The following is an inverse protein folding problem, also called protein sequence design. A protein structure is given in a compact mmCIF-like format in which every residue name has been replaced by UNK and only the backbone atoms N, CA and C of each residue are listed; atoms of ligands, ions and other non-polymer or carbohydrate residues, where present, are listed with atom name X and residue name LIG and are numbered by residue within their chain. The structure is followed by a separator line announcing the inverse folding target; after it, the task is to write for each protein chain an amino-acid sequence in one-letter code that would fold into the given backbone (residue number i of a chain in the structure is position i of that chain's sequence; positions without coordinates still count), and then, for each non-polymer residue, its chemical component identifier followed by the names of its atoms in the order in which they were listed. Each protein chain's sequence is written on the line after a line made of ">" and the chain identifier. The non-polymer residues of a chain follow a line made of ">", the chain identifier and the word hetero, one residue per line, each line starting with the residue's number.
data_IF_355048117740
#
_entry.id   IF_355048117740
#
_cell.length_a   1.000
_cell.length_b   1.000
_cell.length_c   1.000
_cell.angle_alpha   90.00
_cell.angle_beta   90.00
_cell.angle_gamma   90.00
#
_symmetry.space_group_name_H-M   'P 1'
#
loop_
_entity.id
_entity.type
_entity.pdbx_description
1 polymer ?
#
# COMPACT_ATOMS: atom_id res chain seq x y z
N UNK A 1 -1.00 -3.53 28.29
CA UNK A 1 -1.22 -4.34 27.47
C UNK A 1 -0.79 -3.38 26.21
N UNK A 2 -1.04 -2.14 26.44
CA UNK A 2 -0.71 -0.79 25.37
C UNK A 2 1.41 -0.95 25.02
N UNK A 3 1.68 -1.47 25.89
CA UNK A 3 3.07 -1.60 25.50
C UNK A 3 4.03 -2.55 25.50
N UNK A 4 3.20 -3.70 25.41
CA UNK A 4 3.28 -5.10 24.26
C UNK A 4 2.80 -5.09 22.94
N UNK A 5 1.90 -4.50 22.48
CA UNK A 5 1.70 -4.01 21.23
C UNK A 5 2.98 -2.94 20.44
N UNK A 6 3.53 -2.32 21.36
CA UNK A 6 4.31 -1.25 20.79
C UNK A 6 5.43 -2.29 20.28
N UNK A 7 5.89 -2.96 21.41
CA UNK A 7 7.46 -4.09 21.29
C UNK A 7 6.59 -5.01 20.42
N UNK A 8 5.69 -5.72 19.80
CA UNK A 8 4.89 -6.42 18.37
C UNK A 8 5.41 -5.42 17.52
N UNK A 9 5.17 -4.62 17.49
CA UNK A 9 5.44 -3.53 16.17
C UNK A 9 6.69 -3.48 15.76
N UNK A 10 7.74 -3.30 17.24
CA UNK A 10 9.15 -2.73 16.84
C UNK A 10 10.06 -4.38 16.37
N UNK A 11 9.23 -5.33 17.15
CA UNK A 11 9.59 -6.43 17.04
C UNK A 11 9.57 -6.75 15.28
N UNK A 12 8.32 -6.45 14.71
CA UNK A 12 7.64 -6.63 13.49
C UNK A 12 8.55 -6.10 12.02
N UNK A 13 9.24 -4.87 12.55
CA UNK A 13 10.12 -3.75 11.73
C UNK A 13 11.15 -4.31 11.52
N UNK A 14 12.03 -4.60 12.83
CA UNK A 14 13.52 -5.49 13.40
C UNK A 14 14.16 -6.46 12.34
N UNK A 15 12.83 -7.36 12.13
CA UNK A 15 13.12 -8.81 11.31
C UNK A 15 12.71 -8.80 10.08
N UNK A 16 12.53 -7.51 9.56
CA UNK A 16 13.21 -7.60 7.99
C UNK A 16 14.86 -7.86 7.45
N UNK A 17 15.43 -9.18 7.03
CA UNK A 17 16.60 -9.29 6.60
C UNK A 17 17.25 -8.62 5.97
N UNK A 18 18.06 -8.13 6.36
CA UNK A 18 19.11 -7.58 5.69
C UNK A 18 19.89 -8.20 5.37
N UNK A 19 19.24 -8.14 3.96
CA UNK A 19 19.88 -9.04 2.67
C UNK A 19 21.24 -8.40 2.41
N UNK A 20 22.51 -8.27 3.37
CA UNK A 20 23.73 -7.80 3.04
C UNK A 20 23.80 -8.83 1.65
N UNK A 21 23.83 -8.42 0.44
CA UNK A 21 24.59 -9.02 -0.55
C UNK A 21 26.06 -8.98 -0.80
N UNK A 22 26.62 -9.92 -0.49
CA UNK A 22 27.90 -10.34 -0.66
C UNK A 22 28.08 -10.65 -2.13
N UNK A 23 28.33 -9.29 -2.39
CA UNK A 23 28.99 -9.42 -4.26
C UNK A 23 30.11 -9.43 -4.42
N UNK A 24 30.88 -10.66 -4.46
CA UNK A 24 31.97 -10.58 -5.01
C UNK A 24 31.89 -10.33 -6.36
N UNK A 25 32.51 -9.74 -6.65
CA UNK A 25 32.79 -9.12 -8.02
C UNK A 25 33.66 -9.70 -8.40
N UNK A 26 33.35 -10.99 -8.86
CA UNK A 26 33.25 -12.03 -10.14
C UNK A 26 33.52 -11.30 -11.40
N UNK A 27 34.23 -10.89 -11.84
CA UNK A 27 34.80 -10.19 -12.83
C UNK A 27 34.59 -11.22 -14.07
N UNK A 28 33.73 -11.85 -14.27
CA UNK A 28 33.54 -13.06 -15.72
C UNK A 28 33.86 -11.92 -16.85
N UNK A 29 34.68 -12.41 -17.47
CA UNK A 29 34.62 -11.88 -18.75
C UNK A 29 33.60 -11.97 -19.44
N UNK A 30 32.78 -10.71 -19.95
CA UNK A 30 31.23 -11.15 -20.26
C UNK A 30 31.72 -11.63 -21.67
N UNK A 31 31.95 -12.80 -22.16
CA UNK A 31 31.59 -13.24 -23.79
C UNK A 31 30.07 -12.84 -23.96
N UNK A 32 30.20 -12.55 -25.01
CA UNK A 32 29.06 -11.46 -25.32
C UNK A 32 28.03 -12.81 -26.39
N UNK A 33 27.61 -13.61 -25.43
CA UNK A 33 26.87 -14.37 -25.52
C UNK A 33 24.95 -13.09 -26.07
N UNK A 34 24.74 -13.44 -27.33
CA UNK A 34 23.62 -12.30 -27.76
C UNK A 34 22.44 -12.77 -26.70
N UNK A 35 22.08 -12.07 -25.82
CA UNK A 35 21.04 -12.04 -24.88
C UNK A 35 19.88 -12.32 -25.95
N UNK A 36 19.27 -13.36 -26.23
CA UNK A 36 18.25 -13.49 -26.92
C UNK A 36 17.15 -13.05 -25.89
N UNK A 37 16.76 -11.56 -26.16
CA UNK A 37 16.01 -10.58 -25.45
C UNK A 37 14.47 -11.52 -25.50
N UNK A 38 14.36 -12.46 -25.09
CA UNK A 38 12.94 -12.66 -24.97
C UNK A 38 11.78 -11.67 -25.26
N UNK A 39 10.58 -12.04 -26.45
CA UNK A 39 10.17 -10.77 -27.04
C UNK A 39 8.81 -10.56 -25.93
N UNK A 40 8.66 -9.66 -25.34
CA UNK A 40 7.81 -9.08 -24.35
C UNK A 40 6.50 -9.30 -24.30
N UNK A 41 5.77 -10.76 -24.27
CA UNK A 41 4.10 -11.05 -24.52
C UNK A 41 3.51 -10.35 -23.67
N UNK A 42 2.82 -9.05 -24.74
CA UNK A 42 1.85 -8.76 -23.82
C UNK A 42 0.57 -10.00 -23.90
N UNK A 43 0.29 -9.17 -22.77
CA UNK A 43 -1.00 -10.30 -21.67
C UNK A 43 -2.37 -9.49 -21.76
N UNK A 44 -2.90 -8.72 -23.03
CA UNK A 44 -4.34 -8.07 -22.72
C UNK A 44 -5.12 -8.22 -21.34
N UNK A 45 -5.32 -9.56 -20.79
CA UNK A 45 -5.93 -9.65 -19.80
C UNK A 45 -5.16 -9.26 -18.40
N UNK A 46 -4.02 -9.02 -18.22
CA UNK A 46 -3.68 -9.21 -17.06
C UNK A 46 -3.90 -7.62 -16.24
N UNK A 47 -4.47 -6.49 -17.00
CA UNK A 47 -5.14 -5.60 -15.87
C UNK A 47 -5.92 -6.29 -15.44
N UNK A 48 -7.29 -6.80 -15.94
CA UNK A 48 -8.49 -7.40 -15.62
C UNK A 48 -8.17 -8.31 -15.03
N UNK A 49 -7.29 -9.28 -14.40
CA UNK A 49 -7.20 -9.81 -13.57
C UNK A 49 -6.24 -9.39 -12.36
N UNK A 50 -5.32 -8.19 -12.69
CA UNK A 50 -5.34 -7.51 -11.33
C UNK A 50 -6.26 -6.84 -10.81
N UNK A 51 -6.99 -5.82 -11.27
CA UNK A 51 -8.10 -5.52 -10.36
C UNK A 51 -9.28 -6.53 -10.36
N UNK A 52 -9.43 -7.74 -10.96
CA UNK A 52 -10.29 -9.07 -9.85
C UNK A 52 -9.51 -9.37 -9.06
N UNK A 53 -8.39 -9.88 -9.28
CA UNK A 53 -7.88 -10.05 -7.78
C UNK A 53 -7.92 -8.81 -6.68
N UNK A 54 -7.84 -7.85 -6.88
CA UNK A 54 -8.02 -6.49 -5.69
C UNK A 54 -9.21 -6.38 -5.08
N UNK A 55 -10.48 -6.81 -6.18
CA UNK A 55 -11.53 -6.89 -5.62
C UNK A 55 -12.00 -8.15 -5.08
N UNK A 56 -11.52 -8.96 -5.02
CA UNK A 56 -11.66 -10.22 -4.55
C UNK A 56 -10.66 -9.67 -2.91
N UNK A 57 -10.01 -9.54 -3.11
CA UNK A 57 -9.16 -9.14 -1.14
C UNK A 57 -8.08 -8.22 -2.00
N UNK A 58 -8.07 -6.99 -0.99
CA UNK A 58 -7.43 -6.00 -0.81
C UNK A 58 -6.16 -6.25 -1.34
N UNK A 59 -5.14 -5.76 -2.31
CA UNK A 59 -3.67 -6.34 -2.03
C UNK A 59 -3.32 -6.90 -2.77
N UNK A 60 -4.10 -7.80 -3.35
CA UNK A 60 -3.69 -8.89 -3.84
C UNK A 60 -4.00 -8.60 -5.46
N UNK A 61 -3.75 -8.01 -6.13
CA UNK A 61 -3.80 -7.74 -7.64
C UNK A 61 -2.48 -6.46 -7.01
N UNK A 62 -1.75 -5.65 -6.36
CA UNK A 62 -0.42 -5.27 -6.44
C UNK A 62 0.16 -6.47 -6.21
N UNK A 63 0.36 -7.86 -5.01
CA UNK A 63 0.81 -8.97 -5.06
C UNK A 63 1.04 -9.58 -7.02
N UNK A 64 -0.10 -9.42 -7.61
CA UNK A 64 0.02 -10.60 -8.79
C UNK A 64 1.16 -9.17 -9.51
N UNK A 65 0.58 -7.89 -9.56
CA UNK A 65 2.04 -6.78 -10.16
C UNK A 65 3.29 -7.26 -10.22
N UNK A 66 3.37 -8.38 -8.97
CA UNK A 66 4.82 -7.83 -8.22
C UNK A 66 4.92 -6.71 -7.61
N UNK A 67 4.13 -5.55 -7.01
CA UNK A 67 4.60 -4.76 -6.16
C UNK A 67 4.34 -4.67 -4.50
N UNK A 68 4.93 -5.61 -4.60
CA UNK A 68 4.49 -5.84 -2.44
C UNK A 68 4.60 -5.18 -1.72
N UNK A 69 5.45 -3.85 -1.78
CA UNK A 69 5.18 -2.83 -1.12
C UNK A 69 3.93 -2.05 -0.72
N UNK A 70 3.22 -2.20 -1.79
CA UNK A 70 1.33 -1.44 -1.66
C UNK A 70 0.63 -2.52 -0.86
N UNK A 71 1.19 -3.47 -1.30
CA UNK A 71 -0.51 -4.21 -0.44
C UNK A 71 -0.26 -4.16 1.09
N UNK A 72 0.93 -3.81 2.07
CA UNK A 72 0.52 -3.74 3.28
C UNK A 72 0.09 -1.79 3.87
N UNK A 73 0.14 -1.48 2.45
CA UNK A 73 -0.56 0.45 2.46
C UNK A 73 -1.52 0.17 2.53
N UNK A 74 -2.39 -0.73 1.76
CA UNK A 74 -3.71 -1.04 1.04
C UNK A 74 -3.84 -1.42 2.59
N UNK A 75 -3.97 -2.53 3.07
CA UNK A 75 -4.01 -3.05 4.34
C UNK A 75 -4.09 -2.28 5.47
N UNK A 76 -3.20 -1.54 5.56
CA UNK A 76 -3.26 -0.22 6.81
C UNK A 76 -3.99 0.33 6.52
N UNK A 77 -4.46 1.40 5.53
CA UNK A 77 -4.93 1.98 5.33
C UNK A 77 -6.84 1.60 5.50
N UNK A 78 -7.06 0.62 4.91
CA UNK A 78 -8.07 -0.32 5.55
C UNK A 78 -8.84 -0.53 6.64
N UNK A 79 -7.79 -1.26 7.32
CA UNK A 79 -7.47 -1.70 8.52
C UNK A 79 -7.75 -0.29 9.99
N UNK A 80 -7.16 0.44 9.64
CA UNK A 80 -7.37 2.01 10.06
C UNK A 80 -8.72 2.28 9.75
N UNK A 81 -9.20 2.03 9.06
CA UNK A 81 -10.54 3.19 8.66
C UNK A 81 -11.62 2.42 8.95
N UNK A 82 -11.65 1.10 9.17
CA UNK A 82 -12.37 0.02 9.60
C UNK A 82 -12.61 0.39 11.04
N UNK A 83 -11.24 0.40 11.51
CA UNK A 83 -11.05 0.47 12.91
C UNK A 83 -11.48 1.83 13.46
N UNK A 84 -11.28 2.94 12.85
CA UNK A 84 -11.96 4.71 12.99
C UNK A 84 -14.08 4.02 12.99
N UNK A 85 -14.56 3.09 11.98
CA UNK A 85 -15.79 3.23 11.83
C UNK A 85 -16.24 2.43 13.19
N UNK A 86 -15.23 1.34 13.72
CA UNK A 86 -16.03 0.42 14.93
C UNK A 86 -16.37 1.27 15.84
N UNK A 87 -14.63 2.17 15.91
CA UNK A 87 -14.75 2.89 17.61
C UNK A 87 -15.83 4.46 17.45
N UNK A 88 -16.37 4.47 16.15
CA UNK A 88 -17.10 5.76 16.14
C UNK A 88 -18.26 5.33 16.16
N UNK A 89 -19.06 3.82 15.30
CA UNK A 89 -20.08 3.45 15.62
C UNK A 89 -20.21 2.80 17.32
N UNK A 90 -19.16 2.57 18.18
CA UNK A 90 -19.47 1.95 19.41
C UNK A 90 -20.35 3.43 20.25
N UNK A 91 -19.25 4.47 19.84
CA UNK A 91 -19.51 5.36 20.41
C UNK A 91 -20.81 5.80 20.21
N UNK A 92 -21.16 6.01 19.09
CA UNK A 92 -22.60 6.16 18.79
C UNK A 92 -23.44 5.86 19.27
N UNK A 93 -23.32 4.27 19.52
CA UNK A 93 -24.80 3.56 20.66
C UNK A 93 -24.60 3.97 21.61
N UNK A 94 -23.37 4.21 22.30
CA UNK A 94 -23.40 4.69 23.75
C UNK A 94 -24.08 6.13 23.42
N UNK A 95 -23.87 7.25 23.09
CA UNK A 95 -24.60 8.17 23.05
C UNK A 95 -26.26 8.27 22.68
N UNK A 96 -26.69 7.42 21.71
CA UNK A 96 -27.58 7.22 21.13
C UNK A 96 -28.51 6.44 23.07
N UNK A 97 -28.33 5.44 22.81
CA UNK A 97 -28.77 4.53 24.30
C UNK A 97 -28.73 5.42 25.26
N UNK A 98 -27.63 6.64 26.03
CA UNK A 98 -27.94 7.22 27.05
C UNK A 98 -28.69 8.21 26.52
N UNK A 99 -29.29 8.62 25.16
CA UNK A 99 -30.52 9.77 25.01
C UNK A 99 -31.87 8.57 25.56
N UNK A 100 -31.85 7.66 24.88
CA UNK A 100 -33.29 7.07 24.84
C UNK A 100 -33.48 6.42 26.37
N UNK A 101 -32.38 6.23 27.28
CA UNK A 101 -32.68 5.81 28.69
C UNK A 101 -33.22 7.14 29.56
N UNK A 102 -32.44 8.54 29.01
CA UNK A 102 -32.76 9.64 29.59
C UNK A 102 -34.45 10.06 29.44
N UNK A 103 -34.51 9.51 27.84
CA UNK A 103 -36.03 9.93 27.44
C UNK A 103 -36.99 8.92 28.06
N UNK A 104 -36.70 7.93 28.56
CA UNK A 104 -37.36 7.00 29.31
C UNK A 104 -37.83 6.72 30.93
N UNK A 105 -37.10 8.37 31.43
CA UNK A 105 -36.44 8.57 32.74
C UNK A 105 -35.66 7.10 33.43
N UNK A 106 -35.05 6.10 32.61
CA UNK A 106 -34.60 5.06 33.40
C UNK A 106 -33.13 6.12 33.67
N UNK A 107 -32.25 5.44 34.80
CA UNK A 107 -30.62 5.75 34.83
C UNK A 107 -29.82 5.47 34.08
N UNK A 108 -29.56 6.41 33.41
CA UNK A 108 -27.86 6.71 32.73
C UNK A 108 -26.75 6.34 33.85
N UNK A 109 -26.28 5.07 33.43
CA UNK A 109 -25.11 5.10 34.44
C UNK A 109 -23.46 5.60 33.55
N UNK A 110 -22.78 5.74 34.28
CA UNK A 110 -21.56 6.10 34.23
C UNK A 110 -21.15 7.69 33.44
N UNK A 111 -20.20 7.85 32.84
CA UNK A 111 -19.54 9.32 32.09
C UNK A 111 -20.56 10.09 31.60
N UNK A 112 -21.66 9.90 30.82
CA UNK A 112 -22.96 10.34 30.11
C UNK A 112 -24.06 10.65 31.24
N UNK A 113 -24.04 10.14 32.74
CA UNK A 113 -25.40 10.32 33.32
C UNK A 113 -25.22 12.21 33.48
N UNK A 114 -24.12 12.71 33.72
CA UNK A 114 -23.99 14.19 33.95
C UNK A 114 -24.23 15.01 32.88
N UNK A 115 -24.56 14.40 31.25
CA UNK A 115 -25.00 15.01 30.13
C UNK A 115 -26.33 15.31 30.37
N UNK A 116 -26.95 16.38 29.78
CA UNK A 116 -28.12 16.62 29.40
C UNK A 116 -28.42 16.08 28.29
N UNK A 117 -29.59 16.33 27.39
CA UNK A 117 -30.25 15.67 26.46
C UNK A 117 -29.65 16.43 25.21
N UNK A 118 -29.75 17.61 25.42
CA UNK A 118 -29.06 18.41 24.32
C UNK A 118 -27.51 18.17 24.17
N UNK A 119 -26.61 17.68 24.54
CA UNK A 119 -25.28 17.47 24.31
C UNK A 119 -24.71 15.95 23.79
N UNK A 120 -26.14 15.19 24.76
CA UNK A 120 -26.01 13.71 24.03
C UNK A 120 -26.94 13.60 22.40
N UNK A 121 -27.62 14.58 22.09
CA UNK A 121 -27.82 14.34 21.13
C UNK A 121 -26.67 15.54 19.86
N UNK A 122 -26.03 15.96 20.00
CA UNK A 122 -24.67 16.31 19.90
C UNK A 122 -23.35 15.86 19.95
N UNK A 123 -23.24 14.92 20.63
CA UNK A 123 -22.41 13.67 20.72
C UNK A 123 -22.88 12.69 19.94
N UNK A 124 -24.04 12.37 19.93
CA UNK A 124 -24.38 11.25 19.11
C UNK A 124 -24.13 11.86 17.31
N UNK A 125 -25.13 12.68 17.29
CA UNK A 125 -24.67 13.49 15.82
C UNK A 125 -23.43 13.93 15.08
N UNK A 126 -22.16 13.65 16.40
CA UNK A 126 -20.71 14.11 16.20
C UNK A 126 -20.18 12.59 15.56
N UNK A 127 -20.61 11.36 16.56
CA UNK A 127 -20.04 10.43 16.12
C UNK A 127 -20.83 9.62 14.70
N UNK A 128 -22.07 9.71 14.63
CA UNK A 128 -22.38 9.37 13.68
C UNK A 128 -21.68 9.89 11.78
N UNK A 129 -21.66 11.11 12.09
CA UNK A 129 -20.97 12.20 11.02
C UNK A 129 -19.60 11.52 10.71
N UNK A 130 -19.15 11.34 11.79
CA UNK A 130 -17.56 10.68 11.49
C UNK A 130 -17.70 9.09 11.59
N UNK A 131 -18.21 8.31 11.93
CA UNK A 131 -18.50 6.83 11.52
C UNK A 131 -19.10 6.64 9.82
N UNK A 132 -20.17 7.48 9.41
CA UNK A 132 -20.47 7.62 8.18
C UNK A 132 -19.50 8.00 7.20
N UNK A 133 -18.07 9.28 7.59
CA UNK A 133 -17.22 9.86 6.61
C UNK A 133 -16.03 7.86 6.85
N UNK A 134 -15.86 7.48 8.14
CA UNK A 134 -14.99 6.57 8.22
C UNK A 134 -15.57 5.39 6.51
N UNK A 135 -16.69 5.23 7.19
CA UNK A 135 -17.12 4.23 5.76
C UNK A 135 -17.13 4.64 4.44
N UNK A 136 -17.13 5.74 4.39
CA UNK A 136 -16.79 6.56 2.98
C UNK A 136 -15.24 6.46 2.62
N UNK A 137 -14.51 6.65 3.66
CA UNK A 137 -13.00 6.35 3.19
C UNK A 137 -12.86 4.72 2.78
N UNK A 138 -13.47 3.95 3.78
CA UNK A 138 -12.98 2.42 3.30
C UNK A 138 -13.60 1.86 2.22
N UNK A 139 -14.73 2.40 1.21
CA UNK A 139 -15.24 2.17 0.24
C UNK A 139 -14.55 3.04 -0.67
N UNK A 140 -13.68 4.13 -0.65
CA UNK A 140 -13.27 4.89 -1.53
C UNK A 140 -11.65 4.47 -1.36
N UNK A 141 -11.06 4.12 -0.44
CA UNK A 141 -9.50 3.09 -0.74
C UNK A 141 -9.67 1.70 -0.89
N UNK A 142 -10.93 0.88 -1.13
CA UNK A 142 -10.75 -0.12 -1.60
C UNK A 142 -11.35 0.04 -3.09
N UNK A 143 -12.00 1.03 -3.69
CA UNK A 143 -12.04 1.35 -5.16
C UNK A 143 -10.19 1.86 -5.84
N UNK A 144 -9.87 2.50 -4.74
CA UNK A 144 -8.73 3.35 -5.44
C UNK A 144 -7.62 2.43 -5.59
N UNK A 145 -7.59 1.12 -4.31
CA UNK A 145 -7.00 -0.10 -4.74
C UNK A 145 -7.18 -0.78 -5.76
N UNK A 146 -8.50 -0.98 -6.49
CA UNK A 146 -8.83 -1.92 -7.76
C UNK A 146 -8.37 -0.87 -8.50
N UNK A 147 -8.77 0.30 -8.87
CA UNK A 147 -8.14 1.12 -9.87
C UNK A 147 -6.13 1.06 -9.85
N UNK A 148 -6.04 1.17 -8.64
CA UNK A 148 -4.28 1.25 -8.87
C UNK A 148 -3.46 -0.10 -9.57
N UNK A 149 -4.33 -1.29 -9.10
CA UNK A 149 -3.57 -2.39 -9.46
C UNK A 149 -3.78 -2.88 -11.07
N UNK A 150 -5.24 -2.15 -11.64
CA UNK A 150 -5.37 -2.30 -13.12
C UNK A 150 -4.53 -1.06 -13.97
N UNK A 151 -4.20 -0.04 -13.09
CA UNK A 151 -3.35 0.88 -13.73
C UNK A 151 -1.72 0.34 -13.44
N UNK A 152 -1.57 -0.26 -12.52
CA UNK A 152 -0.07 -0.75 -12.50
C UNK A 152 0.12 -1.64 -13.82
N UNK A 153 -1.05 -2.64 -13.68
CA UNK A 153 -0.52 -3.59 -14.90
C UNK A 153 -0.32 -3.16 -16.54
N UNK A 154 -1.33 -2.06 -16.24
CA UNK A 154 -1.15 -1.33 -17.58
C UNK A 154 0.25 -0.82 -17.72
N UNK A 155 0.43 -0.03 -17.34
CA UNK A 155 1.87 0.73 -16.90
C UNK A 155 2.90 -0.13 -17.37
N UNK A 156 2.93 -1.66 -16.52
CA UNK A 156 4.34 -2.65 -17.01
C UNK A 156 4.15 -3.11 -17.95
N UNK A 157 2.66 -3.32 -19.07
CA UNK A 157 2.84 -3.67 -20.27
C UNK A 157 3.60 -2.72 -21.39
N UNK A 158 3.42 -1.32 -20.71
CA UNK A 158 4.07 -0.31 -21.69
C UNK A 158 5.62 -0.19 -21.25
N UNK A 159 6.20 -1.07 -21.54
CA UNK A 159 7.49 -1.05 -21.20
C UNK A 159 8.39 -0.07 -22.24
N UNK A 160 8.48 1.37 -22.31
CA UNK A 160 9.26 1.95 -22.84
C UNK A 160 10.87 1.58 -23.60
N UNK A 161 11.26 0.49 -22.72
CA UNK A 161 12.48 1.02 -22.33
C UNK A 161 13.17 -0.59 -23.21
N UNK A 162 12.50 -1.17 -24.17
CA UNK A 162 12.99 -1.99 -25.17
C UNK A 162 13.91 -1.33 -25.85
N UNK A 163 13.95 -0.10 -26.68
CA UNK A 163 15.00 0.46 -27.08
C UNK A 163 15.81 0.99 -26.69
N UNK A 164 15.92 1.77 -25.40
CA UNK A 164 16.34 2.37 -24.67
C UNK A 164 17.67 1.72 -23.49
N UNK A 165 18.42 1.43 -23.94
CA UNK A 165 19.13 0.94 -22.34
C UNK A 165 20.30 1.22 -22.07
N UNK A 166 20.53 1.88 -21.03
CA UNK A 166 21.77 2.74 -20.21
C UNK A 166 22.65 1.49 -19.72
N UNK A 167 24.16 1.35 -20.16
CA UNK A 167 24.61 0.86 -19.54
C UNK A 167 26.48 1.33 -19.00
N UNK A 168 26.83 0.77 -18.00
CA UNK A 168 28.11 1.94 -17.18
C UNK A 168 29.08 1.16 -18.46
N UNK A 169 29.51 2.05 -19.15
CA UNK A 169 30.65 1.73 -19.80
C UNK A 169 32.70 2.18 -19.27
N UNK A 170 33.36 1.28 -19.21
CA UNK A 170 35.12 1.17 -18.86
C UNK A 170 35.70 1.43 -19.64
N UNK A 171 36.12 2.47 -20.55
CA UNK A 171 36.92 2.45 -21.45
C UNK A 171 38.22 2.45 -20.79
N UNK A 172 39.15 2.26 -21.05
CA UNK A 172 41.02 2.82 -21.05
C UNK A 172 41.36 3.35 -22.29
N UNK A 173 41.90 4.59 -21.57
CA UNK A 173 42.39 5.43 -22.62
C UNK A 173 43.41 4.86 -22.88
N UNK A 174 44.19 4.75 -24.75
CA UNK A 174 45.15 4.23 -24.93
C UNK A 174 46.53 5.55 -24.85
N UNK A 175 46.66 6.75 -24.92
CA UNK A 175 47.62 7.47 -24.55
C UNK A 175 47.80 7.37 -22.89
N UNK A 176 47.05 7.38 -22.11
CA UNK A 176 47.55 7.51 -20.43
C UNK A 176 46.83 6.44 -19.73
N UNK A 177 46.83 4.85 -20.29
CA UNK A 177 46.51 3.59 -19.61
C UNK A 177 45.08 3.93 -18.61
N UNK A 178 44.75 4.93 -18.32
CA UNK A 178 44.21 5.42 -17.20
C UNK A 178 42.62 4.87 -17.93
N UNK A 179 41.78 4.04 -17.02
CA UNK A 179 40.15 4.12 -17.03
C UNK A 179 39.61 5.27 -17.17
N UNK A 180 38.31 5.51 -17.78
CA UNK A 180 37.95 6.24 -17.76
C UNK A 180 36.03 5.54 -17.66
N UNK A 181 35.47 6.09 -16.69
CA UNK A 181 33.97 5.31 -16.34
C UNK A 181 33.17 6.41 -17.03
N UNK A 182 32.32 5.62 -17.82
CA UNK A 182 31.24 6.27 -18.75
C UNK A 182 29.69 5.73 -18.69
N UNK A 183 28.97 6.42 -18.60
CA UNK A 183 27.28 5.74 -19.50
C UNK A 183 27.26 6.02 -20.52
N UNK A 184 26.82 4.54 -21.47
CA UNK A 184 26.85 4.43 -23.04
C UNK A 184 25.16 4.40 -23.09
N UNK A 185 24.73 4.82 -24.20
CA UNK A 185 23.34 5.17 -24.16
C UNK A 185 22.90 4.33 -25.57
N UNK A 186 22.08 3.10 -25.25
CA UNK A 186 22.47 2.89 -26.63
C UNK A 186 20.93 2.76 -26.95
N UNK A 187 20.35 3.47 -28.33
CA UNK A 187 19.14 2.99 -28.81
C UNK A 187 19.48 2.37 -30.12
N UNK A 188 18.20 1.59 -30.00
CA UNK A 188 17.87 0.64 -31.31
C UNK A 188 16.63 1.05 -32.01
N UNK A 189 16.97 1.58 -33.21
CA UNK A 189 16.01 2.23 -33.87
C UNK A 189 14.94 0.85 -34.57
#
# INVERSE_FOLDING_TARGET
>A
MKNILFILITLFFFSLPAFAQDNELKVDIIKQDSVLLKPYKMDPLAPARAAFYSGLVPGLGQIYNKRYWKAPIAWGGMGLSIYYYSWNNKKYHEYRDAYKDKLAGRPVTGTLSELNGDRLIRGQKFYQRNRDLSMFFTIGIYLLNIVDANVDAHLKQFNVNENLSLLPSVQQNQIDYKYNLGLTLNYKF
#
